data_IF_074533546160
#
_entry.id   IF_074533546160
#
_cell.length_a   1.000
_cell.length_b   1.000
_cell.length_c   1.000
_cell.angle_alpha   90.00
_cell.angle_beta   90.00
_cell.angle_gamma   90.00
#
_symmetry.space_group_name_H-M   'P 1'
#
loop_
_entity.id
_entity.type
_entity.pdbx_description
1 polymer ?
#
# COMPACT_ATOMS: atom_id res chain seq x y z
N UNK A 1 -9.46 -2.09 7.91
CA UNK A 1 -8.04 -3.32 8.44
C UNK A 1 -7.40 -3.47 9.29
N UNK A 2 -7.49 -2.58 9.57
CA UNK A 2 -6.80 -1.85 11.45
C UNK A 2 -7.78 -2.63 12.10
N UNK A 3 -8.76 -1.48 12.41
CA UNK A 3 -9.37 -1.78 13.34
C UNK A 3 -9.67 -3.36 13.71
N UNK A 4 -9.34 -4.11 12.47
CA UNK A 4 -9.62 -5.50 12.57
C UNK A 4 -8.26 -6.24 13.16
N UNK A 5 -7.70 -5.19 13.62
CA UNK A 5 -6.22 -5.80 13.81
C UNK A 5 -5.14 -6.14 12.31
N UNK A 6 -5.75 -6.16 11.65
CA UNK A 6 -4.95 -6.33 10.61
C UNK A 6 -4.29 -5.32 9.76
N UNK A 7 -2.40 -5.51 9.97
CA UNK A 7 -1.62 -4.41 9.64
C UNK A 7 -1.54 -4.43 8.24
N UNK A 8 -1.37 -3.45 7.12
CA UNK A 8 -1.17 -3.09 6.21
C UNK A 8 0.01 -2.09 5.50
N UNK A 9 0.59 -2.17 4.72
CA UNK A 9 1.52 -0.85 4.19
C UNK A 9 1.18 -0.41 3.18
N UNK A 10 1.72 0.83 2.49
CA UNK A 10 1.79 1.26 1.33
C UNK A 10 3.39 0.67 0.88
N UNK A 11 3.95 0.61 -0.42
CA UNK A 11 5.23 0.44 -1.16
C UNK A 11 4.94 0.83 -2.61
N UNK A 12 5.53 1.78 -2.81
CA UNK A 12 5.65 2.99 -2.13
C UNK A 12 5.67 4.23 -2.11
N UNK A 13 5.42 5.06 -1.41
CA UNK A 13 5.37 6.78 -1.51
C UNK A 13 6.60 7.03 -2.78
N UNK A 14 5.81 7.93 -3.47
CA UNK A 14 6.95 8.51 -5.12
C UNK A 14 7.82 8.90 -4.77
N UNK A 15 8.85 8.86 -4.83
CA UNK A 15 10.19 9.79 -4.51
C UNK A 15 9.86 10.84 -5.32
N UNK A 16 9.19 11.71 -5.88
CA UNK A 16 9.19 13.11 -5.73
C UNK A 16 7.84 13.31 -4.89
N UNK A 17 7.23 13.12 -4.06
CA UNK A 17 6.69 13.48 -3.22
C UNK A 17 7.26 13.30 -1.97
N UNK A 18 8.92 12.51 -1.82
CA UNK A 18 9.63 13.09 -0.58
C UNK A 18 10.52 14.81 -0.49
N UNK A 19 10.63 15.17 0.33
CA UNK A 19 11.13 16.62 0.63
C UNK A 19 12.53 17.15 0.25
N UNK A 20 13.23 15.82 0.42
CA UNK A 20 14.70 15.97 -0.64
C UNK A 20 14.49 15.34 -1.80
N UNK A 21 13.83 15.22 -2.65
CA UNK A 21 13.72 14.94 -4.22
C UNK A 21 12.71 16.04 -4.60
N UNK A 22 11.87 16.17 -4.21
CA UNK A 22 11.24 17.83 -4.12
C UNK A 22 12.24 18.99 -4.31
N UNK A 23 13.50 19.29 -3.11
CA UNK A 23 14.19 20.11 -3.06
C UNK A 23 15.80 19.75 -4.14
N UNK A 24 15.78 18.63 -4.19
CA UNK A 24 17.07 17.97 -5.02
C UNK A 24 17.11 17.40 -6.74
N UNK A 25 16.06 17.75 -6.93
CA UNK A 25 15.72 16.83 -8.74
C UNK A 25 14.75 17.76 -9.14
N UNK A 26 15.02 17.34 -10.25
CA UNK A 26 14.28 17.93 -11.50
C UNK A 26 13.08 16.90 -11.82
N UNK A 27 11.84 17.35 -12.01
CA UNK A 27 10.86 16.50 -12.48
C UNK A 27 10.73 16.72 -14.08
N UNK A 28 11.06 15.48 -14.58
CA UNK A 28 11.02 15.83 -16.51
C UNK A 28 9.72 15.09 -16.80
N UNK A 29 8.67 14.58 -16.13
CA UNK A 29 8.05 13.78 -16.60
C UNK A 29 6.44 14.09 -15.71
N UNK A 30 4.95 13.49 -15.99
CA UNK A 30 4.15 13.83 -15.52
C UNK A 30 3.93 13.15 -14.02
N UNK A 31 4.66 11.63 -14.13
CA UNK A 31 4.58 11.09 -13.40
C UNK A 31 3.42 10.21 -12.89
N UNK A 32 2.37 10.47 -13.71
CA UNK A 32 0.91 10.12 -13.29
C UNK A 32 0.84 8.59 -12.91
N UNK A 33 1.32 7.87 -13.02
CA UNK A 33 1.31 6.23 -12.95
C UNK A 33 1.71 5.73 -11.80
N UNK A 34 2.81 6.53 -11.29
CA UNK A 34 3.37 6.20 -9.47
C UNK A 34 2.48 6.89 -8.74
N UNK A 35 1.71 8.11 -9.15
CA UNK A 35 0.74 9.04 -8.21
C UNK A 35 -0.40 8.43 -8.19
N UNK A 36 -1.17 7.83 -9.30
CA UNK A 36 -2.08 6.80 -9.09
C UNK A 36 -1.87 5.24 -8.27
N UNK A 37 -0.77 4.81 -9.09
CA UNK A 37 -0.10 3.68 -8.08
C UNK A 37 -0.90 3.62 -6.79
N UNK A 38 0.10 5.04 -6.10
CA UNK A 38 -0.37 4.82 -4.89
C UNK A 38 -1.04 5.33 -3.80
N UNK A 39 -1.92 5.36 -4.99
CA UNK A 39 -3.66 5.95 -4.03
C UNK A 39 -4.11 5.02 -4.32
N UNK A 40 -3.94 3.29 -5.20
CA UNK A 40 -5.08 2.45 -4.88
C UNK A 40 -3.86 1.05 -4.14
N UNK A 41 -2.49 0.92 -4.66
CA UNK A 41 -2.05 0.03 -4.08
C UNK A 41 -2.24 0.26 -2.14
N UNK A 42 -2.16 -0.94 -1.83
CA UNK A 42 -2.21 -1.81 -0.35
C UNK A 42 -1.44 -3.39 0.08
N UNK A 43 -0.53 -2.79 0.24
CA UNK A 43 0.52 -4.11 0.88
C UNK A 43 -0.46 -5.07 2.11
N UNK A 44 -0.34 -6.24 1.65
CA UNK A 44 -1.26 -7.12 2.62
C UNK A 44 -0.34 -7.98 3.64
N UNK A 45 -0.54 -8.31 5.22
CA UNK A 45 0.40 -8.99 5.39
C UNK A 45 0.61 -10.65 4.72
N UNK A 46 2.11 -10.75 4.70
CA UNK A 46 2.50 -11.81 4.12
C UNK A 46 4.12 -12.11 4.87
N UNK A 47 3.99 -13.56 5.57
CA UNK A 47 5.77 -13.29 6.38
C UNK A 47 5.37 -14.94 6.15
N UNK A 48 6.41 -16.08 6.43
CA UNK A 48 6.74 -17.31 6.83
C UNK A 48 5.80 -17.71 7.51
N UNK A 49 5.70 -17.00 8.82
CA UNK A 49 4.70 -17.62 10.36
C UNK A 49 3.04 -17.31 10.06
N UNK A 50 2.45 -16.54 8.75
CA UNK A 50 1.39 -15.99 8.60
C UNK A 50 0.30 -17.33 8.45
N UNK A 51 -0.63 -18.07 9.44
CA UNK A 51 -1.05 -18.94 9.65
C UNK A 51 -2.41 -18.85 8.56
N UNK A 52 -2.86 -20.11 8.21
CA UNK A 52 -4.32 -19.94 7.20
C UNK A 52 -5.77 -19.22 8.09
N UNK A 53 -5.85 -19.17 9.26
CA UNK A 53 -6.68 -18.60 10.05
C UNK A 53 -6.37 -17.27 9.53
N UNK A 54 -5.35 -16.57 10.18
CA UNK A 54 -4.72 -14.94 9.75
C UNK A 54 -5.23 -14.58 8.49
N UNK A 55 -5.24 -15.66 7.73
CA UNK A 55 -5.14 -15.29 6.00
C UNK A 55 -6.69 -15.44 5.69
N UNK A 56 -7.41 -16.16 6.54
CA UNK A 56 -8.66 -16.56 6.01
C UNK A 56 -9.28 -14.86 6.65
N UNK A 57 -8.88 -14.46 7.70
CA UNK A 57 -9.25 -12.70 8.28
C UNK A 57 -9.37 -11.93 7.36
N UNK A 58 -8.06 -12.28 6.65
CA UNK A 58 -8.28 -10.71 5.86
C UNK A 58 -8.90 -10.92 4.66
N UNK A 59 -8.48 -12.09 4.17
CA UNK A 59 -9.61 -11.92 3.17
C UNK A 59 -10.82 -11.88 3.05
N UNK A 60 -11.71 -12.67 4.32
CA UNK A 60 -13.03 -12.23 4.97
C UNK A 60 -12.46 -10.85 4.87
N UNK A 61 -11.98 -10.53 6.03
CA UNK A 61 -12.20 -8.25 6.07
C UNK A 61 -12.36 -7.51 4.16
N UNK A 62 -11.46 -7.96 3.75
CA UNK A 62 -11.24 -7.75 2.64
C UNK A 62 -12.73 -8.12 1.55
N UNK A 63 -13.10 -8.93 1.41
CA UNK A 63 -14.46 -9.32 0.44
C UNK A 63 -15.31 -8.38 1.22
N UNK A 64 -15.23 -8.17 2.42
CA UNK A 64 -16.63 -7.01 3.27
C UNK A 64 -16.75 -6.08 2.66
N UNK A 65 -15.88 -5.20 1.92
CA UNK A 65 -15.03 -4.24 1.31
C UNK A 65 -15.37 -4.10 0.13
N UNK A 66 -15.52 -4.85 -0.55
CA UNK A 66 -15.31 -4.66 -2.26
C UNK A 66 -16.63 -5.40 -2.59
N UNK A 67 -17.66 -5.79 -1.62
CA UNK A 67 -19.27 -5.56 -1.54
C UNK A 67 -19.93 -3.85 -1.86
#
# INVERSE_FOLDING_TARGET
>A
LLSNGIRTSVHYKPLHLFSLYKKTCKITSSLRNSKKLYQEILSLPIFPGITRKQQNLVIGEIKKKIK
#
